data_IF_341384752929
#
_entry.id   IF_341384752929
#
_cell.length_a   1.000
_cell.length_b   1.000
_cell.length_c   1.000
_cell.angle_alpha   90.00
_cell.angle_beta   90.00
_cell.angle_gamma   90.00
#
_symmetry.space_group_name_H-M   'P 1'
#
loop_
_entity.id
_entity.type
_entity.pdbx_description
1 polymer ?
#
# COMPACT_ATOMS: atom_id res chain seq x y z
N UNK A 1 3.79 -54.63 16.64
CA UNK A 1 3.07 -54.25 17.75
C UNK A 1 4.47 -54.08 18.95
N UNK A 2 4.51 -53.07 18.97
CA UNK A 2 4.67 -52.92 20.84
C UNK A 2 4.51 -51.68 21.48
N UNK A 3 4.05 -51.48 22.77
CA UNK A 3 3.73 -49.86 22.89
C UNK A 3 4.31 -49.56 24.25
N UNK A 4 5.46 -48.97 24.43
CA UNK A 4 5.24 -48.46 25.55
C UNK A 4 5.02 -47.39 26.07
N UNK A 5 4.13 -46.51 27.15
CA UNK A 5 3.87 -45.65 28.01
C UNK A 5 4.72 -45.67 29.03
N UNK A 6 4.32 -44.01 29.37
CA UNK A 6 4.87 -43.39 31.10
C UNK A 6 5.98 -42.01 30.45
N UNK A 7 5.54 -40.75 30.94
CA UNK A 7 4.73 -40.50 32.22
C UNK A 7 4.79 -38.75 31.62
N UNK A 8 3.64 -37.96 32.45
CA UNK A 8 3.17 -36.48 32.39
C UNK A 8 4.36 -36.04 33.44
N UNK A 9 5.11 -34.49 33.79
CA UNK A 9 4.27 -33.33 33.45
C UNK A 9 5.24 -32.38 34.09
N UNK A 10 5.55 -31.37 33.85
CA UNK A 10 4.59 -29.87 32.46
C UNK A 10 5.59 -29.05 32.62
N UNK A 11 5.16 -28.21 31.21
CA UNK A 11 5.44 -26.60 30.46
C UNK A 11 6.61 -26.55 31.22
N UNK A 12 7.17 -25.17 30.48
CA UNK A 12 6.24 -24.15 29.40
C UNK A 12 5.92 -23.63 28.11
N UNK A 13 4.99 -22.94 27.39
CA UNK A 13 4.21 -22.32 26.46
C UNK A 13 5.10 -22.59 25.36
N UNK A 14 4.79 -23.04 23.98
CA UNK A 14 3.34 -22.80 23.18
C UNK A 14 3.26 -21.43 22.46
N UNK A 15 3.24 -21.15 21.73
CA UNK A 15 3.09 -21.43 20.44
C UNK A 15 4.01 -21.52 19.15
N UNK A 16 4.53 -22.01 18.55
CA UNK A 16 3.88 -22.69 17.03
C UNK A 16 3.43 -21.71 16.03
N UNK A 17 3.89 -21.38 14.92
CA UNK A 17 3.47 -21.35 13.44
C UNK A 17 3.95 -22.60 12.59
N UNK A 18 2.83 -23.16 11.93
CA UNK A 18 3.33 -24.16 11.35
C UNK A 18 2.34 -23.99 9.84
N UNK A 19 2.57 -23.45 8.65
CA UNK A 19 2.23 -23.67 7.78
C UNK A 19 2.98 -24.85 6.87
N UNK A 20 2.06 -26.02 6.28
CA UNK A 20 3.06 -27.12 5.65
C UNK A 20 3.00 -26.69 4.09
N UNK A 21 3.97 -26.49 3.41
CA UNK A 21 4.67 -26.60 2.30
C UNK A 21 5.96 -27.58 1.99
N UNK A 22 6.12 -28.44 1.35
CA UNK A 22 7.52 -28.92 1.40
C UNK A 22 8.02 -28.73 -0.36
N UNK A 23 8.98 -27.66 0.38
CA UNK A 23 10.35 -27.71 -0.55
C UNK A 23 11.38 -27.37 0.08
N UNK A 24 12.57 -27.99 -0.51
CA UNK A 24 14.10 -27.75 -0.32
C UNK A 24 14.17 -26.82 1.17
N UNK A 25 15.27 -27.67 2.22
CA UNK A 25 15.37 -26.35 3.06
C UNK A 25 16.98 -25.43 2.68
N UNK A 26 16.30 -24.38 2.27
CA UNK A 26 16.62 -22.96 2.87
C UNK A 26 16.86 -22.91 3.74
N UNK A 27 18.08 -22.59 5.05
CA UNK A 27 17.60 -22.01 6.18
C UNK A 27 17.40 -20.99 6.03
N UNK A 28 15.04 -20.41 6.08
CA UNK A 28 15.03 -19.24 6.57
C UNK A 28 15.59 -18.63 7.75
N UNK A 29 16.37 -17.18 7.44
CA UNK A 29 17.25 -16.65 8.54
C UNK A 29 16.09 -16.50 9.50
N UNK A 30 15.90 -16.32 10.79
CA UNK A 30 15.42 -15.99 11.44
C UNK A 30 15.07 -14.55 11.96
N UNK A 31 13.87 -14.32 11.46
CA UNK A 31 13.56 -12.38 11.94
C UNK A 31 14.60 -11.92 13.36
N UNK A 32 14.83 -10.67 13.17
CA UNK A 32 15.60 -10.14 14.61
C UNK A 32 15.10 -9.07 14.81
N UNK A 33 14.52 -8.61 16.07
CA UNK A 33 14.17 -7.70 16.64
C UNK A 33 15.57 -6.61 16.63
N UNK A 34 15.69 -5.54 16.16
CA UNK A 34 16.79 -4.65 16.36
C UNK A 34 16.14 -3.17 17.11
N UNK A 35 15.25 -3.07 17.33
CA UNK A 35 14.75 -1.77 18.05
C UNK A 35 12.96 -2.51 18.34
N UNK A 36 13.18 -1.91 19.90
CA UNK A 36 11.78 -1.87 20.75
C UNK A 36 12.03 -0.68 21.91
N UNK A 37 11.09 -0.17 21.83
CA UNK A 37 10.85 1.24 23.04
C UNK A 37 9.72 0.82 23.48
N UNK A 38 8.90 0.04 23.46
CA UNK A 38 7.73 0.07 24.07
C UNK A 38 6.46 0.12 23.73
N UNK A 39 6.50 1.32 22.90
CA UNK A 39 5.53 2.17 22.16
C UNK A 39 5.51 1.16 20.49
N UNK A 40 6.88 0.86 19.88
CA UNK A 40 6.76 0.50 18.50
C UNK A 40 7.83 -0.69 18.87
N UNK A 41 8.07 -1.72 18.27
CA UNK A 41 9.33 -3.02 17.89
C UNK A 41 9.41 -2.84 16.34
N UNK A 42 10.38 -2.68 15.85
CA UNK A 42 11.23 -3.26 14.87
C UNK A 42 11.41 -4.68 14.65
N UNK A 43 11.02 -5.33 13.32
CA UNK A 43 11.78 -6.51 13.04
C UNK A 43 12.27 -6.90 11.83
N UNK A 44 13.58 -7.43 11.37
CA UNK A 44 14.11 -7.36 10.31
C UNK A 44 14.35 -8.88 9.92
N UNK A 45 13.32 -8.81 8.80
CA UNK A 45 13.96 -10.38 8.28
C UNK A 45 15.01 -10.48 6.65
N UNK A 46 15.81 -11.46 7.28
CA UNK A 46 16.64 -11.28 5.88
C UNK A 46 16.16 -12.10 4.74
N UNK A 47 15.53 -13.31 5.16
CA UNK A 47 15.21 -14.48 4.08
C UNK A 47 13.75 -14.53 4.24
N UNK A 48 13.00 -13.79 4.15
CA UNK A 48 11.13 -13.91 4.62
C UNK A 48 10.87 -14.97 2.65
N UNK A 49 9.79 -15.68 3.51
CA UNK A 49 9.02 -16.29 1.99
C UNK A 49 8.69 -14.84 1.04
N UNK A 50 9.25 -15.62 0.10
CA UNK A 50 7.88 -14.83 -1.23
C UNK A 50 8.77 -13.40 -1.89
N UNK A 51 9.83 -12.96 -0.86
CA UNK A 51 10.63 -11.59 -1.59
C UNK A 51 12.15 -12.11 -2.02
N UNK A 52 12.04 -12.43 -3.01
CA UNK A 52 12.93 -12.83 -4.25
C UNK A 52 14.41 -11.72 -4.31
N UNK A 53 14.46 -10.85 -4.09
CA UNK A 53 15.20 -9.59 -3.97
C UNK A 53 16.55 -9.52 -3.10
N UNK A 54 17.63 -9.25 -2.82
CA UNK A 54 18.54 -9.24 -2.17
C UNK A 54 18.38 -8.78 -0.73
N UNK A 55 18.92 -8.90 -0.08
CA UNK A 55 19.38 -8.42 1.42
C UNK A 55 19.75 -6.95 0.84
N UNK A 56 19.50 -6.20 1.82
CA UNK A 56 19.91 -4.38 2.08
C UNK A 56 20.53 -4.58 3.60
N UNK A 57 21.37 -3.95 3.50
CA UNK A 57 22.35 -3.39 4.77
C UNK A 57 21.68 -2.00 5.40
N UNK A 58 20.98 -2.17 6.63
CA UNK A 58 20.13 -1.65 7.77
C UNK A 58 20.89 -0.93 8.84
N UNK A 59 21.05 0.27 9.07
CA UNK A 59 21.34 0.82 10.00
C UNK A 59 20.64 1.38 10.58
N UNK A 60 20.68 1.12 12.04
CA UNK A 60 19.81 2.13 13.36
C UNK A 60 20.37 3.04 14.04
N UNK A 61 20.45 4.20 13.47
CA UNK A 61 20.87 5.48 13.93
C UNK A 61 22.16 5.47 13.79
N UNK A 62 22.25 4.98 12.60
CA UNK A 62 24.43 5.25 12.16
C UNK A 62 24.73 3.78 12.17
N UNK A 63 23.95 3.29 13.29
CA UNK A 63 25.15 1.89 13.32
C UNK A 63 24.30 0.15 12.82
N UNK A 64 25.25 0.31 12.20
CA UNK A 64 24.60 -1.30 11.26
C UNK A 64 24.25 -2.52 11.87
N UNK A 65 22.75 -2.95 12.09
CA UNK A 65 22.11 -4.02 12.70
C UNK A 65 21.67 -5.13 11.83
N UNK A 66 22.04 -5.01 10.78
CA UNK A 66 22.15 -6.38 9.58
C UNK A 66 21.61 -6.03 8.17
N UNK A 67 21.66 -7.21 7.75
CA UNK A 67 21.16 -6.91 5.86
C UNK A 67 19.82 -8.02 5.88
N UNK A 68 19.05 -7.38 5.65
CA UNK A 68 17.16 -7.64 5.43
C UNK A 68 16.78 -7.33 3.93
N UNK A 69 15.62 -7.99 4.09
CA UNK A 69 14.69 -8.00 2.94
C UNK A 69 13.68 -7.05 2.58
N UNK A 70 12.69 -7.43 4.18
CA UNK A 70 11.98 -6.58 4.78
C UNK A 70 11.95 -6.39 6.43
N UNK A 71 11.34 -5.10 6.75
CA UNK A 71 11.42 -4.68 8.17
C UNK A 71 10.08 -4.53 8.16
N UNK A 72 9.65 -5.43 9.64
CA UNK A 72 8.01 -5.18 10.06
C UNK A 72 8.22 -4.61 11.18
N UNK A 73 7.23 -3.64 11.40
CA UNK A 73 6.80 -2.84 12.42
C UNK A 73 5.36 -3.61 13.45
N UNK A 74 5.54 -3.58 14.52
CA UNK A 74 4.93 -3.70 15.73
C UNK A 74 4.53 -2.74 16.26
N UNK A 75 3.52 -1.99 16.76
CA UNK A 75 3.16 -1.39 17.29
C UNK A 75 2.43 -1.13 18.32
N UNK A 76 1.80 -0.24 19.53
CA UNK A 76 0.83 -0.72 20.69
C UNK A 76 -0.25 -0.75 20.18
N UNK A 77 -1.36 -1.37 20.24
CA UNK A 77 -2.47 -1.29 20.58
C UNK A 77 -3.32 -0.40 20.92
N UNK A 78 -3.87 0.86 20.42
CA UNK A 78 -4.77 2.16 20.61
C UNK A 78 -6.31 1.27 20.80
N UNK A 79 -6.79 1.73 22.36
CA UNK A 79 -6.38 2.06 23.13
C UNK A 79 -5.76 0.86 24.25
N UNK A 80 -5.86 -0.23 23.66
CA UNK A 80 -5.32 -1.70 24.72
C UNK A 80 -3.80 -1.78 24.72
N UNK A 81 -3.12 -1.35 25.84
CA UNK A 81 -2.02 -1.34 26.72
C UNK A 81 -1.30 -2.92 26.55
N UNK A 82 -0.56 -3.75 26.18
CA UNK A 82 0.23 -4.28 25.56
C UNK A 82 0.02 -5.57 24.83
N UNK A 83 -0.78 -5.06 23.76
CA UNK A 83 -1.29 -5.89 22.56
C UNK A 83 0.00 -4.97 21.67
N UNK A 84 0.42 -5.92 20.73
CA UNK A 84 1.08 -5.12 19.75
C UNK A 84 1.16 -6.20 18.46
N UNK A 85 -0.11 -5.43 17.59
CA UNK A 85 -0.55 -5.34 15.88
C UNK A 85 0.60 -4.98 14.93
N UNK A 86 0.84 -6.15 14.11
CA UNK A 86 1.57 -5.53 12.97
C UNK A 86 0.78 -4.27 12.51
N UNK A 87 1.52 -3.22 12.16
CA UNK A 87 0.96 -1.70 11.65
C UNK A 87 1.50 -1.80 9.58
N UNK A 88 2.91 -1.78 9.56
CA UNK A 88 3.22 -2.01 8.65
C UNK A 88 4.35 -3.01 8.25
N UNK A 89 4.73 -3.30 6.97
CA UNK A 89 6.12 -4.26 6.39
C UNK A 89 6.51 -2.99 5.70
N UNK A 90 7.54 -2.67 5.30
CA UNK A 90 8.66 -2.02 4.57
C UNK A 90 9.69 -2.72 3.59
N UNK A 91 9.17 -3.29 2.82
CA UNK A 91 10.36 -4.73 2.09
C UNK A 91 11.29 -3.35 1.46
N UNK A 92 12.35 -3.46 2.33
CA UNK A 92 13.41 -2.37 1.75
C UNK A 92 14.48 -2.76 0.68
N UNK A 93 13.82 -4.42 0.08
CA UNK A 93 14.81 -4.64 -0.67
C UNK A 93 14.31 -4.07 -2.04
N UNK A 94 13.12 -3.84 -2.05
CA UNK A 94 12.72 -3.51 -3.32
C UNK A 94 11.44 -2.31 -3.64
N UNK A 95 11.46 -1.58 -2.45
CA UNK A 95 10.93 -0.09 -2.38
C UNK A 95 9.53 -0.46 -1.84
N UNK A 96 8.70 -1.42 -1.89
CA UNK A 96 7.39 -1.86 -1.71
C UNK A 96 7.11 -1.33 0.01
N UNK A 97 6.08 -0.85 0.09
CA UNK A 97 5.20 -0.80 1.17
C UNK A 97 3.97 -1.25 1.31
N UNK A 98 3.78 -1.90 2.59
CA UNK A 98 2.38 -2.50 3.07
C UNK A 98 1.97 -2.36 4.15
N UNK A 99 1.15 -1.62 4.36
CA UNK A 99 0.58 -0.85 5.64
C UNK A 99 -1.02 -1.70 5.85
N UNK A 100 -1.31 -1.84 7.12
CA UNK A 100 -2.69 -2.10 7.68
C UNK A 100 -2.90 -1.24 8.88
N UNK A 101 -4.07 -1.36 9.50
CA UNK A 101 -4.98 -0.39 10.25
C UNK A 101 -5.08 -1.61 11.68
N UNK A 102 -5.01 -0.73 13.01
CA UNK A 102 -5.28 -1.08 13.88
C UNK A 102 -6.71 -0.87 14.03
N UNK A 103 -7.16 -2.47 14.96
CA UNK A 103 -8.89 -2.32 14.90
C UNK A 103 -9.42 -2.00 16.25
N UNK A 104 -10.39 -1.37 16.15
CA UNK A 104 -10.66 -1.09 17.72
C UNK A 104 -11.27 -2.05 19.04
N UNK A 105 -10.53 -3.53 18.40
CA UNK A 105 -10.49 -4.62 19.43
C UNK A 105 -8.87 -5.07 19.62
N UNK A 106 -8.04 -3.86 19.36
CA UNK A 106 -6.07 -4.24 19.39
C UNK A 106 -5.87 -5.19 18.51
N UNK A 107 -6.73 -5.98 17.94
CA UNK A 107 -5.60 -6.35 16.69
C UNK A 107 -5.59 -5.60 14.99
N UNK A 108 -5.19 -6.55 14.25
CA UNK A 108 -5.31 -5.62 13.21
C UNK A 108 -5.65 -5.88 12.02
N UNK A 109 -5.78 -5.66 10.85
CA UNK A 109 -6.59 -6.32 9.79
C UNK A 109 -4.74 -6.70 8.63
N UNK A 110 -5.64 -7.69 7.93
CA UNK A 110 -4.69 -8.69 7.17
C UNK A 110 -3.81 -7.08 6.20
N UNK A 111 -2.71 -7.53 5.96
CA UNK A 111 -1.94 -6.61 4.71
C UNK A 111 -2.82 -6.94 3.89
N UNK A 112 -2.66 -5.63 2.75
CA UNK A 112 -3.46 -5.94 1.70
C UNK A 112 -2.64 -5.76 0.05
N UNK A 113 -3.08 -4.14 -0.42
CA UNK A 113 -2.81 -3.37 -1.48
C UNK A 113 -1.22 -2.74 -0.94
N UNK A 114 -0.35 -2.50 -2.04
CA UNK A 114 0.98 -2.40 -1.15
C UNK A 114 1.67 -0.48 -2.80
N UNK A 115 1.94 -0.09 -2.22
CA UNK A 115 2.45 1.32 -2.51
C UNK A 115 4.24 0.86 -2.56
N UNK A 116 4.52 1.19 -3.86
CA UNK A 116 5.78 1.31 -4.52
C UNK A 116 6.48 2.90 -4.45
N UNK A 117 7.01 2.58 -3.50
CA UNK A 117 7.74 4.19 -2.57
C UNK A 117 9.03 4.62 -3.05
N UNK A 118 9.04 4.51 -5.08
CA UNK A 118 9.80 5.05 -5.88
C UNK A 118 9.41 5.17 -6.70
N UNK A 119 9.72 6.11 -7.98
CA UNK A 119 9.60 6.16 -8.95
C UNK A 119 9.75 4.71 -10.37
N UNK A 120 9.37 4.94 -11.24
CA UNK A 120 9.67 3.88 -12.47
C UNK A 120 9.41 4.39 -13.66
N UNK A 121 10.18 3.85 -14.88
CA UNK A 121 10.03 4.64 -16.15
C UNK A 121 9.94 3.07 -17.44
N UNK A 122 9.55 3.81 -18.87
CA UNK A 122 10.02 3.19 -19.74
C UNK A 122 10.80 3.85 -20.63
N UNK A 123 12.32 3.00 -20.98
CA UNK A 123 13.24 3.54 -21.75
C UNK A 123 12.51 3.60 -23.28
N UNK A 124 12.88 3.84 -24.53
CA UNK A 124 12.88 3.59 -26.15
C UNK A 124 12.69 2.39 -26.36
N UNK A 125 13.52 1.32 -25.79
CA UNK A 125 13.76 0.24 -26.12
C UNK A 125 12.47 -1.14 -25.97
N UNK A 126 11.42 -0.16 -25.20
CA UNK A 126 10.06 -0.50 -24.40
C UNK A 126 10.78 -1.16 -22.98
N UNK A 127 11.83 -1.30 -22.71
CA UNK A 127 11.97 -1.62 -20.82
C UNK A 127 11.75 -1.14 -19.87
N UNK A 128 10.44 -2.14 -19.05
CA UNK A 128 10.39 -1.28 -17.99
C UNK A 128 11.60 -1.01 -16.98
N UNK A 129 11.86 -0.06 -16.34
CA UNK A 129 12.83 0.05 -14.93
C UNK A 129 11.84 0.03 -13.75
N UNK A 130 11.12 -0.78 -13.80
CA UNK A 130 10.49 -0.56 -12.51
C UNK A 130 10.76 -0.31 -11.15
N UNK A 131 10.93 -1.47 -10.42
CA UNK A 131 11.23 -0.68 -8.66
C UNK A 131 13.23 -0.44 -9.10
N UNK A 132 13.80 1.00 -8.58
CA UNK A 132 15.03 0.95 -8.53
C UNK A 132 15.49 -0.06 -7.27
N UNK A 133 16.92 -0.37 -7.65
CA UNK A 133 17.49 -1.46 -7.01
C UNK A 133 17.99 -0.52 -5.25
N UNK A 134 17.60 -1.09 -4.35
CA UNK A 134 18.58 -0.34 -2.82
C UNK A 134 19.41 -0.82 -2.35
N UNK A 135 20.27 -0.26 -2.23
CA UNK A 135 21.86 -0.09 -1.78
C UNK A 135 22.23 -0.27 -0.07
N UNK A 136 21.10 0.62 0.67
CA UNK A 136 21.18 0.96 1.92
C UNK A 136 20.00 1.49 2.66
N UNK A 137 19.60 1.21 3.91
CA UNK A 137 18.27 2.06 4.49
C UNK A 137 18.86 2.37 5.56
N UNK A 138 18.77 3.53 6.18
CA UNK A 138 18.78 4.63 7.43
C UNK A 138 17.48 4.22 7.90
N UNK A 139 17.57 3.77 9.50
CA UNK A 139 16.51 3.67 10.50
C UNK A 139 16.92 4.55 11.61
N UNK A 140 15.85 5.86 11.58
CA UNK A 140 15.74 6.67 13.07
C UNK A 140 15.17 6.50 13.83
N UNK A 141 14.92 6.53 14.77
CA UNK A 141 13.86 6.73 15.66
C UNK A 141 13.82 8.04 17.16
N UNK A 142 12.92 7.69 17.69
CA UNK A 142 12.48 9.23 18.84
C UNK A 142 12.46 10.49 18.42
N UNK A 143 12.29 11.03 17.02
CA UNK A 143 11.44 11.54 16.01
C UNK A 143 10.24 12.39 16.87
N UNK A 144 9.80 13.32 15.46
CA UNK A 144 8.35 13.68 15.55
C UNK A 144 7.44 13.00 14.60
N UNK A 145 8.57 12.20 13.57
CA UNK A 145 7.92 11.48 13.10
C UNK A 145 7.82 9.76 13.01
N UNK A 146 8.10 10.04 14.79
CA UNK A 146 8.58 8.61 15.74
C UNK A 146 9.70 7.76 14.92
N UNK A 147 9.74 7.04 13.95
CA UNK A 147 10.19 6.24 13.24
C UNK A 147 10.25 7.23 11.70
N UNK A 148 11.51 7.28 11.42
CA UNK A 148 12.14 7.29 9.48
C UNK A 148 13.16 6.54 9.31
N UNK A 149 12.45 6.16 8.28
CA UNK A 149 13.68 5.40 6.83
C UNK A 149 13.93 6.32 5.91
N UNK A 150 15.54 6.62 5.81
CA UNK A 150 15.50 6.89 4.30
C UNK A 150 16.66 5.77 3.60
N UNK A 151 16.02 5.66 2.37
CA UNK A 151 16.70 4.76 1.75
C UNK A 151 17.43 5.23 0.67
N UNK A 152 18.65 4.69 0.38
CA UNK A 152 19.50 5.24 -0.84
C UNK A 152 19.36 3.86 -2.47
N UNK A 153 18.97 4.41 -3.16
CA UNK A 153 18.80 3.21 -4.34
C UNK A 153 19.32 3.75 -5.67
N UNK A 154 19.00 3.17 -6.51
CA UNK A 154 18.96 3.69 -8.50
C UNK A 154 18.72 3.21 -9.04
N UNK A 155 18.58 3.68 -10.38
CA UNK A 155 19.32 2.50 -11.55
C UNK A 155 20.39 2.55 -12.21
N UNK A 156 21.02 1.46 -12.37
CA UNK A 156 22.77 1.57 -12.69
C UNK A 156 22.75 2.52 -13.84
N UNK A 157 23.82 3.15 -13.70
CA UNK A 157 23.81 3.74 -14.67
C UNK A 157 23.29 4.84 -15.15
N UNK A 158 21.43 4.80 -14.98
CA UNK A 158 20.54 5.65 -15.38
C UNK A 158 20.60 6.77 -14.83
N UNK A 159 19.73 6.25 -13.35
CA UNK A 159 19.27 7.54 -12.00
C UNK A 159 19.82 6.96 -10.30
N UNK A 160 20.03 8.11 -9.62
CA UNK A 160 20.29 7.64 -8.68
C UNK A 160 17.96 8.27 -7.84
N UNK A 161 18.26 7.31 -6.69
CA UNK A 161 16.69 7.22 -5.96
C UNK A 161 17.11 7.39 -4.35
N UNK A 162 16.17 8.18 -3.80
CA UNK A 162 16.50 8.58 -2.32
C UNK A 162 15.08 8.45 -2.23
N UNK A 163 14.39 7.81 -0.83
CA UNK A 163 12.91 7.40 -0.36
C UNK A 163 13.08 7.34 0.72
N UNK A 164 12.91 8.49 1.31
CA UNK A 164 12.60 8.86 2.71
C UNK A 164 11.14 8.54 2.91
N UNK A 165 11.01 7.63 4.37
CA UNK A 165 9.71 7.29 4.34
C UNK A 165 9.25 7.26 6.26
N UNK A 166 8.00 8.22 6.39
CA UNK A 166 7.80 8.77 7.98
C UNK A 166 6.72 7.90 8.89
N UNK A 167 6.86 7.13 9.60
CA UNK A 167 5.72 6.47 10.05
C UNK A 167 5.50 6.94 12.02
N UNK A 168 4.84 8.00 11.69
CA UNK A 168 3.88 8.35 13.09
C UNK A 168 3.31 7.64 13.67
N UNK A 169 3.01 7.78 14.50
CA UNK A 169 1.88 7.03 15.71
C UNK A 169 0.34 6.66 14.86
N UNK A 170 -0.01 5.84 14.75
CA UNK A 170 -0.89 4.82 14.22
C UNK A 170 -1.99 5.45 14.70
N UNK A 171 -3.38 5.77 14.25
CA UNK A 171 -4.72 5.91 14.81
C UNK A 171 -5.35 4.43 15.09
N UNK A 172 -6.50 3.88 15.86
CA UNK A 172 -7.41 2.66 15.59
C UNK A 172 -8.13 3.82 14.10
N UNK A 173 -8.05 2.47 13.26
CA UNK A 173 -8.80 2.54 11.94
C UNK A 173 -7.74 2.90 11.03
N UNK A 174 -6.96 3.56 11.02
CA UNK A 174 -5.73 4.12 10.33
C UNK A 174 -4.58 4.51 10.53
N UNK A 175 -3.48 4.42 9.17
CA UNK A 175 -1.74 3.96 9.57
C UNK A 175 -1.56 5.00 8.64
N UNK A 176 -1.43 6.04 8.83
CA UNK A 176 -0.63 7.15 7.65
C UNK A 176 0.55 6.68 7.82
N UNK A 177 1.34 7.33 6.37
CA UNK A 177 2.41 7.12 6.57
C UNK A 177 3.50 8.15 5.19
N UNK A 178 4.07 8.99 5.57
CA UNK A 178 5.04 9.96 4.43
C UNK A 178 5.79 9.24 4.03
N UNK A 179 5.66 9.53 2.30
CA UNK A 179 6.42 8.48 1.83
C UNK A 179 7.25 10.37 0.77
N UNK A 180 8.22 10.47 1.11
CA UNK A 180 9.19 11.89 -0.04
C UNK A 180 10.25 10.64 -1.16
N UNK A 181 9.88 11.13 -2.18
CA UNK A 181 10.90 10.72 -3.49
C UNK A 181 11.21 11.27 -4.12
N UNK A 182 12.94 11.25 -4.32
CA UNK A 182 13.54 11.67 -5.70
C UNK A 182 14.28 10.71 -6.34
N UNK A 183 13.82 11.52 -7.52
CA UNK A 183 14.56 11.04 -8.49
C UNK A 183 15.64 11.80 -9.27
N UNK A 184 17.11 11.41 -9.64
CA UNK A 184 18.05 12.42 -10.22
C UNK A 184 18.81 11.33 -11.35
N UNK A 185 18.38 12.01 -12.72
CA UNK A 185 18.93 11.03 -14.14
C UNK A 185 20.53 11.54 -13.76
N UNK A 186 21.42 10.28 -13.57
CA UNK A 186 22.24 10.35 -14.50
C UNK A 186 23.39 10.31 -15.25
N UNK A 187 22.12 9.84 -16.57
CA UNK A 187 22.62 9.94 -18.18
C UNK A 187 21.23 10.61 -18.74
N UNK A 188 21.60 10.46 -19.64
CA UNK A 188 20.28 10.91 -20.57
C UNK A 188 19.44 9.57 -20.31
N UNK A 189 18.04 9.67 -20.68
CA UNK A 189 17.03 8.88 -20.54
C UNK A 189 15.88 9.22 -21.28
N UNK A 190 16.25 8.38 -22.68
CA UNK A 190 14.94 8.50 -23.36
C UNK A 190 13.85 7.51 -23.11
N UNK A 191 12.70 8.19 -23.44
CA UNK A 191 11.63 7.46 -22.79
C UNK A 191 10.48 6.63 -23.89
N UNK A 192 9.96 5.86 -23.38
CA UNK A 192 9.11 5.62 -24.88
C UNK A 192 8.40 6.42 -25.35
N UNK A 193 8.31 6.64 -26.69
CA UNK A 193 7.73 7.55 -27.01
C UNK A 193 5.93 7.20 -27.78
N UNK A 194 5.65 6.19 -27.06
CA UNK A 194 4.16 5.86 -27.86
C UNK A 194 3.39 5.71 -26.46
N UNK A 195 4.23 5.65 -25.21
CA UNK A 195 3.34 5.86 -23.70
C UNK A 195 3.91 6.98 -23.38
N UNK A 196 4.27 8.01 -23.76
CA UNK A 196 4.33 9.54 -23.01
C UNK A 196 3.27 9.81 -22.47
N UNK A 197 2.69 10.51 -20.93
CA UNK A 197 1.34 10.82 -20.49
C UNK A 197 1.01 9.98 -20.76
N UNK A 198 0.95 8.53 -20.26
CA UNK A 198 0.06 7.38 -20.24
C UNK A 198 1.03 6.61 -18.87
N UNK A 199 2.05 5.73 -19.34
CA UNK A 199 3.15 4.81 -18.81
C UNK A 199 4.53 4.90 -19.31
N UNK A 200 5.33 6.26 -19.04
CA UNK A 200 6.12 6.22 -19.58
C UNK A 200 7.69 6.90 -18.52
N UNK A 201 6.50 7.50 -17.06
CA UNK A 201 7.70 7.68 -16.08
C UNK A 201 5.92 8.14 -14.84
N UNK A 202 6.41 7.27 -13.83
CA UNK A 202 5.56 7.08 -12.68
C UNK A 202 6.38 7.56 -11.89
N UNK A 203 5.63 7.97 -11.04
CA UNK A 203 6.36 8.64 -9.81
C UNK A 203 5.86 8.05 -8.38
N UNK A 204 4.95 7.55 -8.60
CA UNK A 204 4.94 5.82 -6.92
C UNK A 204 3.91 5.14 -7.77
N UNK A 205 3.65 4.31 -7.67
CA UNK A 205 2.47 2.82 -8.06
C UNK A 205 2.35 2.48 -6.74
N UNK A 206 0.65 2.21 -6.48
CA UNK A 206 -0.30 1.24 -5.86
C UNK A 206 -0.03 0.15 -6.58
N UNK A 207 -0.46 -0.70 -5.98
CA UNK A 207 -0.56 -2.64 -6.30
C UNK A 207 -1.47 -2.85 -5.58
N UNK A 208 -2.33 -3.42 -6.03
CA UNK A 208 -3.33 -4.55 -5.45
C UNK A 208 -3.69 -6.03 -6.13
N UNK A 209 -3.71 -6.87 -5.58
CA UNK A 209 -3.63 -8.60 -5.68
C UNK A 209 -5.20 -8.82 -6.06
N UNK A 210 -5.40 -9.82 -6.50
CA UNK A 210 -6.71 -9.96 -6.89
C UNK A 210 -7.49 -10.91 -5.69
N UNK A 211 -8.76 -10.92 -5.66
CA UNK A 211 -9.26 -11.45 -5.03
C UNK A 211 -9.62 -13.05 -5.13
N UNK A 212 -9.51 -13.30 -6.01
CA UNK A 212 -10.11 -14.83 -6.78
C UNK A 212 -9.47 -15.09 -8.40
N UNK A 213 -9.92 -15.63 -9.07
CA UNK A 213 -9.56 -15.69 -10.49
C UNK A 213 -10.68 -14.86 -11.59
N UNK A 214 -11.53 -14.29 -10.85
CA UNK A 214 -12.47 -12.98 -11.67
C UNK A 214 -12.43 -12.04 -10.34
N UNK A 215 -12.31 -11.93 -9.07
CA UNK A 215 -13.11 -10.60 -8.29
C UNK A 215 -11.68 -9.78 -7.89
N UNK A 216 -11.68 -8.69 -7.57
CA UNK A 216 -10.70 -7.50 -7.49
C UNK A 216 -10.77 -7.43 -6.05
N UNK A 217 -8.96 -7.45 -4.99
CA UNK A 217 -9.26 -7.27 -3.48
C UNK A 217 -9.65 -5.52 -3.52
N UNK A 218 -9.01 -4.62 -4.78
CA UNK A 218 -9.69 -3.40 -4.97
C UNK A 218 -10.56 -2.97 -6.12
N UNK A 219 -11.54 -2.89 -5.92
CA UNK A 219 -12.49 -3.05 -6.60
C UNK A 219 -12.93 -1.82 -7.31
N UNK A 220 -12.80 -0.56 -6.16
CA UNK A 220 -13.14 0.69 -6.69
C UNK A 220 -12.30 1.50 -6.53
N UNK A 221 -11.55 2.38 -7.80
CA UNK A 221 -10.84 3.37 -7.36
C UNK A 221 -11.45 4.76 -7.66
N UNK A 222 -10.79 5.44 -6.72
CA UNK A 222 -11.28 6.64 -6.92
C UNK A 222 -10.63 7.74 -6.41
N UNK A 223 -10.93 9.11 -7.57
CA UNK A 223 -9.28 10.29 -7.50
C UNK A 223 -10.01 11.44 -7.50
N UNK A 224 -9.64 12.27 -7.09
CA UNK A 224 -9.94 13.70 -7.23
C UNK A 224 -9.29 14.27 -8.71
N UNK A 225 -10.27 14.81 -9.95
CA UNK A 225 -9.97 15.42 -10.99
C UNK A 225 -9.23 16.91 -10.56
N UNK A 226 -8.37 17.04 -11.55
CA UNK A 226 -7.64 18.64 -11.61
C UNK A 226 -8.97 20.01 -11.74
N UNK A 227 -10.08 19.09 -11.62
CA UNK A 227 -11.02 20.43 -11.36
C UNK A 227 -11.29 20.07 -9.97
N UNK A 228 -11.31 18.92 -8.69
CA UNK A 228 -12.02 19.46 -7.86
C UNK A 228 -13.05 18.12 -7.73
N UNK A 229 -13.21 17.72 -8.57
CA UNK A 229 -14.63 16.64 -8.88
C UNK A 229 -13.90 15.23 -8.41
N UNK A 230 -14.62 14.20 -7.74
CA UNK A 230 -14.02 13.05 -7.31
C UNK A 230 -14.68 12.31 -8.54
N UNK A 231 -14.21 11.57 -8.84
CA UNK A 231 -14.15 10.68 -10.44
C UNK A 231 -13.86 9.05 -9.46
N UNK A 232 -14.72 8.36 -10.09
CA UNK A 232 -15.06 6.75 -9.57
C UNK A 232 -14.77 6.35 -10.82
N UNK A 233 -14.03 4.84 -10.81
CA UNK A 233 -13.97 4.37 -11.53
C UNK A 233 -14.34 3.00 -11.17
N UNK A 234 -15.26 1.75 -11.59
CA UNK A 234 -15.60 0.49 -10.76
C UNK A 234 -15.19 -0.66 -11.68
N UNK A 235 -14.41 -1.17 -11.17
CA UNK A 235 -13.39 -2.90 -11.57
C UNK A 235 -14.51 -4.00 -11.53
N UNK A 236 -15.00 -4.76 -12.62
CA UNK A 236 -16.05 -5.97 -12.67
C UNK A 236 -15.33 -6.73 -13.47
N UNK A 237 -16.03 -7.92 -13.76
CA UNK A 237 -15.47 -9.18 -14.45
C UNK A 237 -15.18 -8.80 -15.98
N UNK A 238 -16.04 -8.08 -16.06
CA UNK A 238 -16.19 -7.06 -17.37
C UNK A 238 -15.07 -6.10 -18.11
N UNK A 239 -14.51 -5.77 -16.97
CA UNK A 239 -13.51 -4.85 -17.49
C UNK A 239 -12.08 -5.32 -17.81
N UNK A 240 -12.29 -4.77 -19.09
CA UNK A 240 -11.04 -5.19 -20.23
C UNK A 240 -9.68 -5.26 -19.11
N UNK A 241 -9.03 -6.29 -19.92
CA UNK A 241 -7.82 -6.99 -18.73
C UNK A 241 -6.50 -6.63 -20.52
N UNK A 242 -5.54 -6.90 -19.80
CA UNK A 242 -4.18 -6.06 -20.70
C UNK A 242 -4.47 -4.71 -21.14
N UNK A 243 -5.05 -3.98 -20.45
CA UNK A 243 -4.88 -2.38 -21.11
C UNK A 243 -4.86 -2.02 -20.09
N UNK A 244 -4.48 -0.46 -20.50
CA UNK A 244 -5.16 0.85 -19.56
C UNK A 244 -6.53 0.97 -19.16
N UNK A 245 -6.60 1.35 -17.89
CA UNK A 245 -7.96 2.06 -17.20
C UNK A 245 -8.58 2.79 -17.80
N UNK A 246 -7.35 3.72 -18.23
CA UNK A 246 -8.05 5.45 -18.62
C UNK A 246 -7.24 5.14 -20.61
N UNK A 247 -8.00 5.88 -21.51
CA UNK A 247 -7.36 6.01 -22.73
C UNK A 247 -5.99 6.61 -23.11
N UNK A 248 -5.63 7.33 -21.97
CA UNK A 248 -4.60 8.08 -21.34
C UNK A 248 -4.52 8.53 -19.75
N UNK A 249 -3.41 9.02 -19.22
CA UNK A 249 -3.56 9.53 -17.93
C UNK A 249 -3.82 10.73 -17.74
N UNK A 250 -5.20 10.96 -17.11
CA UNK A 250 -5.89 12.02 -16.67
C UNK A 250 -4.96 13.03 -15.41
N UNK A 251 -5.28 14.39 -15.79
CA UNK A 251 -4.72 15.31 -14.59
C UNK A 251 -5.16 15.12 -13.35
N UNK A 252 -4.70 14.36 -12.82
CA UNK A 252 -5.32 14.39 -11.09
C UNK A 252 -5.28 16.01 -10.10
N UNK A 253 -6.13 16.01 -8.84
CA UNK A 253 -6.29 16.96 -8.13
C UNK A 253 -5.64 16.64 -7.03
N UNK A 254 -5.94 16.49 -5.72
CA UNK A 254 -4.94 16.27 -4.42
C UNK A 254 -4.52 14.94 -4.04
N UNK A 255 -5.50 13.89 -4.91
CA UNK A 255 -5.12 12.21 -4.06
C UNK A 255 -6.25 11.61 -5.05
N UNK A 256 -5.44 10.39 -5.11
CA UNK A 256 -6.13 8.70 -5.29
C UNK A 256 -6.74 7.92 -4.02
N UNK A 257 -7.31 6.69 -4.07
CA UNK A 257 -7.74 5.86 -3.24
C UNK A 257 -7.87 4.72 -3.87
N UNK A 258 -7.70 3.48 -3.72
CA UNK A 258 -8.22 1.97 -4.05
C UNK A 258 -8.84 1.11 -3.19
N UNK A 259 -10.38 0.73 -3.32
CA UNK A 259 -11.33 0.54 -2.62
C UNK A 259 -11.60 -0.43 -2.67
N UNK A 260 -11.66 -1.33 -1.45
CA UNK A 260 -12.19 -2.72 -1.15
C UNK A 260 -13.39 -2.78 -0.60
N UNK A 261 -14.72 -3.05 -1.47
CA UNK A 261 -15.90 -3.23 -0.48
C UNK A 261 -15.83 -4.17 -0.40
N UNK A 262 -16.67 -4.22 1.02
CA UNK A 262 -17.48 -4.69 1.75
C UNK A 262 -17.53 -6.71 0.65
N UNK A 263 -17.66 -7.85 1.05
CA UNK A 263 -17.68 -9.27 0.24
C UNK A 263 -16.54 -9.63 -0.49
N UNK A 264 -14.73 -8.71 0.06
CA UNK A 264 -13.84 -9.97 -0.31
C UNK A 264 -13.83 -10.96 0.57
N UNK A 265 -13.38 -11.97 -0.04
CA UNK A 265 -13.66 -13.39 0.40
C UNK A 265 -12.12 -13.30 0.90
N UNK A 266 -10.61 -12.97 0.50
CA UNK A 266 -9.30 -13.19 0.70
C UNK A 266 -8.26 -11.43 1.35
N UNK A 267 -8.32 -11.93 2.41
CA UNK A 267 -8.11 -10.97 3.19
C UNK A 267 -9.62 -9.97 3.53
N UNK A 268 -10.79 -10.05 3.85
CA UNK A 268 -11.67 -9.63 3.93
C UNK A 268 -11.57 -7.94 4.95
N UNK A 269 -10.88 -8.36 5.36
CA UNK A 269 -10.42 -6.86 6.47
C UNK A 269 -9.03 -5.95 6.02
N UNK A 270 -8.46 -6.34 4.88
CA UNK A 270 -7.31 -6.01 4.62
C UNK A 270 -7.90 -4.58 4.00
N UNK A 271 -6.71 -3.42 4.24
CA UNK A 271 -6.86 -1.86 3.67
C UNK A 271 -7.31 -1.42 2.83
N UNK A 272 -8.11 -0.35 2.75
CA UNK A 272 -7.84 0.46 2.10
C UNK A 272 -6.84 1.79 1.51
N UNK A 273 -6.86 1.91 0.87
CA UNK A 273 -5.43 2.93 0.45
C UNK A 273 -5.92 4.06 -0.24
N UNK A 274 -5.51 5.45 0.33
CA UNK A 274 -5.42 6.50 -0.56
C UNK A 274 -3.96 7.06 -0.32
N UNK A 275 -3.49 7.39 -1.55
CA UNK A 275 -2.27 8.41 -1.75
C UNK A 275 -3.21 9.93 -1.77
N UNK A 276 -2.34 10.90 -1.45
CA UNK A 276 -2.76 12.06 -1.27
C UNK A 276 -1.34 12.32 -1.54
N UNK A 277 -1.30 13.73 -2.81
CA UNK A 277 0.03 14.66 -3.18
C UNK A 277 0.05 15.86 -2.32
N UNK A 278 0.84 15.59 -0.85
CA UNK A 278 1.40 16.62 -0.53
C UNK A 278 2.25 17.89 -0.95
N UNK A 279 3.29 17.24 -1.99
CA UNK A 279 3.87 18.33 -2.77
C UNK A 279 4.47 17.64 -4.02
N UNK A 280 4.69 18.29 -5.08
CA UNK A 280 6.07 17.88 -5.63
C UNK A 280 6.36 18.96 -6.92
N UNK A 281 8.26 18.35 -7.23
CA UNK A 281 8.77 19.40 -8.27
C UNK A 281 8.77 19.32 -9.34
N UNK A 282 7.95 18.58 -9.84
CA UNK A 282 7.71 18.87 -11.40
C UNK A 282 6.76 20.40 -11.39
N UNK A 283 6.27 20.55 -12.50
CA UNK A 283 5.52 21.83 -13.01
C UNK A 283 4.33 21.41 -12.85
N UNK A 284 3.99 22.29 -12.56
CA UNK A 284 2.16 22.61 -11.85
C UNK A 284 1.34 22.06 -13.17
N UNK A 285 0.58 20.96 -12.91
CA UNK A 285 -0.70 20.18 -13.39
C UNK A 285 0.56 19.12 -14.21
N UNK A 286 1.57 18.94 -14.09
CA UNK A 286 2.03 17.54 -14.57
C UNK A 286 2.30 16.28 -14.05
N UNK A 287 1.24 15.94 -13.08
CA UNK A 287 0.68 15.02 -12.47
C UNK A 287 -0.50 14.08 -13.50
N UNK A 288 -0.78 12.96 -13.50
CA UNK A 288 -2.27 12.21 -13.85
C UNK A 288 -2.27 11.21 -12.55
N UNK A 289 -3.54 10.81 -12.95
CA UNK A 289 -3.53 9.16 -12.71
C UNK A 289 -3.72 8.00 -13.90
N UNK A 290 -3.39 7.26 -14.06
CA UNK A 290 -3.42 6.01 -14.95
C UNK A 290 -3.29 4.73 -14.24
N UNK A 291 -3.96 3.66 -14.69
CA UNK A 291 -3.98 2.58 -14.70
C UNK A 291 -3.44 1.50 -15.57
N UNK A 292 -3.24 0.24 -15.02
CA UNK A 292 -3.54 -1.21 -15.73
C UNK A 292 -4.16 -2.30 -14.98
N UNK A 293 -4.45 -3.34 -15.78
CA UNK A 293 -4.88 -4.58 -15.44
C UNK A 293 -4.72 -5.81 -15.93
N UNK A 294 -3.72 -6.59 -15.28
CA UNK A 294 -3.14 -7.13 -16.09
C UNK A 294 -4.09 -8.61 -16.85
N UNK A 295 -3.71 -9.59 -17.05
CA UNK A 295 -4.10 -10.62 -18.45
C UNK A 295 -4.03 -11.85 -17.09
N UNK A 296 -3.44 -11.56 -16.08
CA UNK A 296 -3.72 -12.58 -15.08
C UNK A 296 -5.02 -13.29 -14.48
N UNK A 297 -5.47 -14.30 -14.25
CA UNK A 297 -6.82 -14.60 -13.25
C UNK A 297 -5.56 -15.43 -11.97
N UNK A 298 -4.50 -15.22 -11.66
CA UNK A 298 -3.77 -15.74 -10.14
C UNK A 298 -4.44 -14.72 -9.36
N UNK A 299 -4.76 -14.93 -7.83
CA UNK A 299 -4.69 -14.32 -7.32
C UNK A 299 -3.89 -14.03 -6.61
N UNK A 300 -2.86 -14.56 -6.73
CA UNK A 300 -1.62 -13.89 -6.15
C UNK A 300 -0.66 -12.92 -6.81
N UNK A 301 -1.30 -12.95 -8.05
CA UNK A 301 -0.48 -11.61 -8.97
C UNK A 301 -1.08 -10.27 -8.41
N UNK A 302 -0.01 -9.21 -8.45
CA UNK A 302 -0.03 -7.71 -8.67
C UNK A 302 -0.90 -7.34 -9.32
N UNK A 303 -2.14 -7.27 -9.95
CA UNK A 303 -2.74 -7.16 -11.39
C UNK A 303 -3.35 -6.35 -11.85
N UNK A 304 -3.40 -5.59 -10.42
CA UNK A 304 -4.45 -4.31 -10.46
C UNK A 304 -3.02 -3.08 -10.09
N UNK A 305 -2.70 -2.26 -11.21
CA UNK A 305 -1.50 -0.78 -10.48
C UNK A 305 -2.29 0.22 -11.11
N UNK A 306 -2.23 0.75 -10.43
CA UNK A 306 -2.83 2.40 -10.66
C UNK A 306 -1.39 3.41 -9.91
N UNK A 307 -0.93 4.58 -11.03
CA UNK A 307 0.00 5.24 -10.40
C UNK A 307 -0.14 6.66 -10.61
N UNK A 308 0.74 7.94 -10.32
CA UNK A 308 1.27 9.00 -10.91
C UNK A 308 1.95 8.92 -11.77
N UNK A 309 1.29 9.72 -12.93
CA UNK A 309 1.93 9.21 -14.05
C UNK A 309 2.43 11.32 -14.14
N UNK A 310 3.78 11.37 -14.98
CA UNK A 310 4.32 12.35 -15.55
C UNK A 310 3.40 12.78 -16.92
N UNK A 311 2.54 13.52 -16.78
CA UNK A 311 1.79 13.20 -18.14
C UNK A 311 2.64 14.25 -19.42
N UNK A 312 3.06 15.41 -18.90
CA UNK A 312 4.21 15.87 -19.97
C UNK A 312 5.62 15.69 -19.81
N UNK A 313 6.19 14.65 -19.43
CA UNK A 313 7.44 13.88 -19.29
C UNK A 313 8.12 14.27 -20.55
N UNK A 314 8.99 14.74 -20.56
CA UNK A 314 10.06 14.76 -22.46
C UNK A 314 10.41 13.71 -22.96
N UNK A 315 10.34 13.04 -24.28
CA UNK A 315 10.96 12.17 -24.69
C UNK A 315 12.16 11.62 -24.55
N UNK A 316 12.73 12.83 -23.78
CA UNK A 316 14.55 12.33 -23.12
C UNK A 316 14.50 13.18 -21.63
N UNK A 317 14.83 12.76 -20.80
CA UNK A 317 15.31 13.41 -19.67
C UNK A 317 16.67 13.15 -19.34
N UNK A 318 17.09 14.84 -19.44
CA UNK A 318 18.72 15.15 -19.69
C UNK A 318 19.05 14.35 -18.14
N UNK A 319 20.34 14.20 -18.60
CA UNK A 319 21.06 14.14 -16.96
C UNK A 319 21.12 15.12 -16.30
N UNK A 320 21.25 15.19 -14.77
CA UNK A 320 21.19 16.07 -13.71
C UNK A 320 19.73 16.59 -13.76
N UNK A 321 18.54 15.43 -14.53
CA UNK A 321 17.54 16.12 -14.21
C UNK A 321 16.98 15.66 -12.73
N UNK A 322 16.25 16.08 -11.97
CA UNK A 322 16.11 16.21 -10.56
C UNK A 322 14.29 16.57 -10.85
N UNK A 323 13.75 15.30 -10.47
CA UNK A 323 11.94 15.32 -10.00
C UNK A 323 11.58 14.54 -8.40
N UNK A 324 10.86 15.56 -7.70
CA UNK A 324 11.07 14.74 -6.67
C UNK A 324 8.92 14.76 -6.52
N UNK A 325 8.90 13.89 -5.55
CA UNK A 325 7.04 13.77 -5.32
C UNK A 325 7.06 13.46 -3.58
N UNK A 326 6.61 14.29 -2.57
CA UNK A 326 5.94 14.07 -1.39
C UNK A 326 4.52 13.43 -0.97
N UNK A 327 4.53 12.66 -0.83
CA UNK A 327 3.37 11.63 -0.47
C UNK A 327 2.52 11.36 0.92
N UNK A 328 1.58 11.25 1.45
CA UNK A 328 0.68 10.88 2.49
C UNK A 328 -0.03 9.58 2.00
N UNK A 329 0.42 7.93 2.25
CA UNK A 329 -0.18 7.30 1.93
C UNK A 329 -0.72 6.31 3.55
N UNK A 330 -1.98 6.37 3.31
CA UNK A 330 -3.02 6.17 4.43
C UNK A 330 -3.46 4.55 4.10
N UNK A 331 -2.92 3.90 5.24
CA UNK A 331 -3.72 2.53 4.84
C UNK A 331 -5.09 2.52 6.14
N UNK A 332 -6.27 2.40 5.40
CA UNK A 332 -7.68 2.47 6.59
C UNK A 332 -8.70 1.53 6.24
N UNK A 333 -9.60 1.07 7.49
CA UNK A 333 -10.30 0.02 7.38
C UNK A 333 -11.49 0.23 6.42
N UNK A 334 -13.33 0.00 6.14
CA UNK A 334 -13.92 0.90 6.08
C UNK A 334 -13.96 2.10 6.09
N UNK A 335 -14.27 2.91 5.46
CA UNK A 335 -14.19 3.90 5.73
C UNK A 335 -15.05 4.72 7.10
N UNK A 336 -14.42 5.59 8.00
CA UNK A 336 -14.99 5.96 8.87
C UNK A 336 -16.41 6.70 8.59
N UNK A 337 -17.35 6.47 8.75
CA UNK A 337 -18.62 7.34 8.05
C UNK A 337 -18.19 8.50 8.53
N UNK A 338 -18.45 9.73 7.70
CA UNK A 338 -18.19 10.95 7.75
C UNK A 338 -18.90 12.07 8.22
N UNK A 339 -18.98 12.71 9.61
CA UNK A 339 -20.46 13.67 9.84
C UNK A 339 -21.66 13.72 8.86
N UNK A 340 -21.36 14.05 7.55
CA UNK A 340 -21.76 14.66 6.80
C UNK A 340 -22.68 12.88 6.16
N UNK A 341 -21.92 11.85 5.65
CA UNK A 341 -22.22 10.53 5.50
C UNK A 341 -23.68 9.75 6.61
N UNK A 342 -22.83 10.29 7.91
CA UNK A 342 -23.75 9.52 8.96
C UNK A 342 -25.11 10.99 9.05
N UNK A 343 -25.02 12.10 8.93
CA UNK A 343 -26.22 12.58 8.93
C UNK A 343 -27.34 12.33 7.15
N UNK A 344 -26.34 12.11 5.85
CA UNK A 344 -27.28 11.79 4.92
C UNK A 344 -27.80 10.29 4.92
N UNK A 345 -27.46 9.48 5.61
CA UNK A 345 -27.96 7.94 5.89
C UNK A 345 -28.83 7.67 5.77
N UNK A 346 -29.74 8.39 6.74
CA UNK A 346 -31.09 8.41 7.99
C UNK A 346 -32.16 8.91 6.88
N UNK A 347 -31.80 10.44 6.07
CA UNK A 347 -32.77 11.05 4.97
C UNK A 347 -32.51 10.19 3.70
N UNK A 348 -31.89 9.38 3.42
CA UNK A 348 -31.46 8.49 2.11
C UNK A 348 -32.55 7.09 2.55
N UNK A 349 -32.84 6.31 3.56
CA UNK A 349 -33.33 5.12 4.20
C UNK A 349 -34.71 5.50 4.08
N UNK A 350 -34.96 6.61 4.42
CA UNK A 350 -36.56 6.89 4.24
C UNK A 350 -36.97 7.72 3.06
N UNK A 351 -36.29 7.86 2.31
CA UNK A 351 -36.39 8.27 0.79
C UNK A 351 -36.89 9.93 0.67
N UNK A 352 -36.20 10.32 1.86
CA UNK A 352 -36.24 11.96 1.62
C UNK A 352 -35.37 12.95 1.36
N UNK A 353 -34.20 12.31 1.00
CA UNK A 353 -32.88 12.51 0.15
C UNK A 353 -32.91 11.55 -1.00
N UNK A 354 -32.76 12.22 -2.27
CA UNK A 354 -32.87 11.90 -3.64
C UNK A 354 -31.93 12.70 -4.10
N UNK A 355 -30.39 12.55 -3.42
CA UNK A 355 -29.13 12.72 -4.23
C UNK A 355 -28.20 11.27 -4.34
N UNK A 356 -28.03 11.18 -5.56
CA UNK A 356 -27.21 10.33 -6.33
C UNK A 356 -26.01 10.14 -5.52
N UNK A 357 -25.14 10.96 -4.94
CA UNK A 357 -24.16 10.96 -4.04
C UNK A 357 -24.58 10.25 -2.40
N UNK A 358 -25.41 10.87 -2.37
CA UNK A 358 -25.72 10.24 -0.66
C UNK A 358 -26.48 9.19 -0.73
N UNK A 359 -27.13 8.50 -2.19
CA UNK A 359 -27.65 7.18 -2.20
C UNK A 359 -26.43 5.92 -1.86
N UNK A 360 -25.14 6.17 -3.32
CA UNK A 360 -24.13 6.11 -3.20
C UNK A 360 -23.06 5.54 -1.80
N UNK A 361 -23.13 6.85 -1.01
CA UNK A 361 -22.49 6.73 0.71
C UNK A 361 -23.23 5.80 1.79
N UNK A 362 -24.54 5.91 1.04
CA UNK A 362 -25.91 4.68 2.11
C UNK A 362 -25.86 3.57 1.65
N UNK A 363 -25.44 2.69 0.91
CA UNK A 363 -25.05 1.59 -0.01
C UNK A 363 -23.82 0.73 0.95
N UNK A 364 -24.38 0.82 2.22
CA UNK A 364 -22.81 0.10 2.88
C UNK A 364 -23.04 -1.25 3.10
N UNK A 365 -23.82 -2.26 2.07
CA UNK A 365 -23.90 -3.26 1.79
C UNK A 365 -23.15 -3.30 0.66
N UNK A 366 -23.25 -2.95 -0.36
CA UNK A 366 -23.01 -2.45 -1.70
C UNK A 366 -23.67 -3.52 -2.44
N UNK A 367 -24.85 -4.14 -2.36
CA UNK A 367 -25.77 -4.86 -3.17
C UNK A 367 -26.18 -3.69 -4.25
N UNK A 368 -26.34 -2.21 -4.37
CA UNK A 368 -26.73 -1.56 -5.30
C UNK A 368 -28.10 -0.39 -5.07
N UNK A 369 -28.26 -0.27 -3.43
CA UNK A 369 -29.47 0.12 -3.18
C UNK A 369 -29.09 -0.08 -1.51
N UNK A 370 -29.19 1.46 -0.99
CA UNK A 370 -29.64 2.02 0.39
C UNK A 370 -31.07 1.91 0.70
N UNK A 371 -30.72 0.34 1.44
CA UNK A 371 -32.43 0.31 2.38
C UNK A 371 -31.85 -0.54 3.21
N UNK A 372 -32.89 -1.29 4.03
CA UNK A 372 -32.97 -1.43 5.61
C UNK A 372 -31.36 -2.92 5.68
N UNK A 373 -30.88 -3.14 5.09
CA UNK A 373 -30.11 -3.99 4.72
C UNK A 373 -28.91 -3.25 5.60
N UNK A 374 -28.34 -2.27 4.98
CA UNK A 374 -27.43 -1.16 5.37
C UNK A 374 -27.34 -0.65 6.74
N UNK A 375 -28.31 -1.09 7.30
CA UNK A 375 -28.40 -0.28 8.90
C UNK A 375 -27.63 -0.74 10.17
N UNK A 376 -27.55 -2.68 9.48
CA UNK A 376 -26.70 -3.10 10.27
C UNK A 376 -25.17 -2.86 10.41
N UNK A 377 -24.14 -2.53 9.02
CA UNK A 377 -23.41 -2.05 8.49
C UNK A 377 -22.90 -0.57 9.48
N UNK A 378 -24.13 0.08 9.01
CA UNK A 378 -23.99 1.81 9.78
C UNK A 378 -23.88 1.51 11.25
N UNK A 379 -24.91 0.81 11.29
CA UNK A 379 -24.36 0.82 13.61
C UNK A 379 -23.55 0.29 13.69
N UNK A 380 -22.78 -1.05 13.27
CA UNK A 380 -20.91 -1.12 13.07
C UNK A 380 -19.86 0.08 12.88
N UNK A 381 -20.40 0.81 11.92
CA UNK A 381 -19.69 1.77 11.93
C UNK A 381 -19.96 3.16 12.50
N UNK A 382 -20.99 3.36 12.87
CA UNK A 382 -20.95 4.47 13.61
C UNK A 382 -21.08 4.01 15.16
N UNK A 383 -21.44 2.49 16.10
CA UNK A 383 -21.35 2.85 16.93
C UNK A 383 -20.09 1.72 17.79
N UNK A 384 -19.64 1.00 16.68
CA UNK A 384 -18.65 0.28 16.94
C UNK A 384 -18.61 -1.04 17.62
N UNK A 385 -20.14 -1.56 17.36
CA UNK A 385 -20.38 -2.91 18.55
C UNK A 385 -19.94 -4.17 17.52
#
# INVERSE_FOLDING_TARGET
MRAVRLSRSPLPALLLLTCCCTTMPVQAGECVSFFDDGGVALIGCPDPAGVGEPAVPVYLDGGFVGEFRLIEAYDQAIPLSGCYPLTYVDIVANTYLRATYQKRDGSTAALGTSVVGGPSFRTSDGVLHFVPLPSRADVFTGGAERIRFELTAGYPGLAAVSSTRTFPDPAAGATPIGLSVQFAATSDISLHAGLLGSDAFRFATASSMFLDDRTFDADLIRYEDAGGVVRTIELSNDTPRDVHLLPAAVPIGGWFELIKRPGSKWFPDSPNVRVEIVAASCPAGCLGIQGFLAASDNANDDSLTVWLEWIDAPGMIPSGTVVSVDLLVTAFGDAELTAEQIAAFVPVLLGADADPQHADWSDLNCDGRADGEDIQFFLNAVIGM
#
